data_IF_733981695776
#
_entry.id   IF_733981695776
#
_cell.length_a   1.000
_cell.length_b   1.000
_cell.length_c   1.000
_cell.angle_alpha   90.00
_cell.angle_beta   90.00
_cell.angle_gamma   90.00
#
_symmetry.space_group_name_H-M   'P 1'
#
loop_
_entity.id
_entity.type
_entity.pdbx_description
1 polymer ?
#
# COMPACT_ATOMS: atom_id res chain seq x y z
N UNK A 1 -33.37 -16.38 -4.01
CA UNK A 1 -31.88 -16.33 -5.15
C UNK A 1 -31.96 -15.13 -5.80
N UNK A 2 -30.95 -13.99 -5.84
CA UNK A 2 -31.34 -12.58 -6.31
C UNK A 2 -29.87 -12.51 -7.49
N UNK A 3 -29.90 -12.60 -8.54
CA UNK A 3 -28.59 -12.61 -9.61
C UNK A 3 -28.61 -11.35 -9.86
N UNK A 4 -27.40 -10.72 -8.70
CA UNK A 4 -27.03 -9.27 -9.71
C UNK A 4 -25.46 -9.57 -10.53
N UNK A 5 -25.98 -8.96 -12.14
CA UNK A 5 -25.27 -8.78 -12.66
C UNK A 5 -23.22 -8.73 -12.08
N UNK A 6 -22.96 -9.49 -12.66
CA UNK A 6 -20.93 -9.89 -12.21
C UNK A 6 -20.41 -8.46 -12.11
N UNK A 7 -21.12 -7.10 -13.10
CA UNK A 7 -20.01 -6.28 -13.54
C UNK A 7 -19.73 -5.34 -12.21
N UNK A 8 -20.10 -5.27 -10.71
CA UNK A 8 -20.22 -4.33 -9.71
C UNK A 8 -19.56 -5.59 -8.95
N UNK A 9 -19.13 -6.74 -8.69
CA UNK A 9 -18.30 -7.46 -8.08
C UNK A 9 -17.23 -7.33 -7.03
N UNK A 10 -16.97 -6.44 -6.12
CA UNK A 10 -16.05 -6.09 -6.01
C UNK A 10 -14.33 -7.19 -5.53
N UNK A 11 -14.90 -8.41 -5.49
CA UNK A 11 -14.20 -9.55 -5.44
C UNK A 11 -13.90 -9.66 -3.92
N UNK A 12 -14.57 -9.29 -2.96
CA UNK A 12 -14.13 -9.00 -1.85
C UNK A 12 -15.00 -9.84 -0.61
N UNK A 13 -15.44 -10.04 -1.29
CA UNK A 13 -17.07 -10.93 -0.76
C UNK A 13 -16.60 -12.03 0.30
N UNK A 14 -16.47 -12.25 1.43
CA UNK A 14 -16.04 -13.18 2.42
C UNK A 14 -16.86 -14.54 2.48
N UNK A 15 -18.39 -14.16 1.88
CA UNK A 15 -19.19 -15.25 2.36
C UNK A 15 -19.28 -16.07 1.19
N UNK A 16 -18.68 -15.75 -0.12
CA UNK A 16 -18.87 -16.68 -1.36
C UNK A 16 -17.29 -17.12 -1.73
N UNK A 17 -16.82 -17.28 -1.00
CA UNK A 17 -15.44 -17.85 -1.26
C UNK A 17 -15.21 -17.70 -3.13
N UNK A 18 -13.91 -16.37 -2.87
CA UNK A 18 -13.40 -15.94 -4.11
C UNK A 18 -12.63 -16.92 -4.93
N UNK A 19 -11.98 -16.60 -5.95
CA UNK A 19 -11.18 -17.25 -7.03
C UNK A 19 -10.03 -18.11 -6.42
N UNK A 20 -9.88 -17.75 -5.68
CA UNK A 20 -8.49 -18.21 -4.82
C UNK A 20 -8.92 -19.53 -3.92
N UNK A 21 -10.16 -19.73 -3.70
CA UNK A 21 -10.43 -20.61 -2.93
C UNK A 21 -10.04 -22.47 -3.56
N UNK A 22 -9.99 -22.12 -4.85
CA UNK A 22 -9.38 -23.64 -5.43
C UNK A 22 -8.02 -23.37 -5.42
N UNK A 23 -7.14 -22.57 -5.42
CA UNK A 23 -5.58 -22.27 -5.39
C UNK A 23 -5.14 -23.46 -4.19
N UNK A 24 -4.79 -24.11 -5.51
CA UNK A 24 -3.40 -25.66 -4.32
C UNK A 24 -2.60 -24.83 -3.61
N UNK A 25 -1.88 -23.86 -3.58
CA UNK A 25 -0.97 -23.40 -2.58
C UNK A 25 -2.20 -22.59 -2.24
N UNK A 26 -2.74 -22.35 -0.99
CA UNK A 26 -2.40 -20.93 0.36
C UNK A 26 -1.32 -20.51 0.59
N UNK A 27 -1.08 -18.99 0.39
CA UNK A 27 0.54 -18.75 0.95
C UNK A 27 -0.31 -17.90 2.18
N UNK A 28 -1.60 -17.86 2.63
CA UNK A 28 -1.84 -17.58 4.17
C UNK A 28 -1.54 -15.48 3.60
N UNK A 29 -1.75 -15.45 2.43
CA UNK A 29 -1.92 -13.58 1.94
C UNK A 29 -2.91 -13.69 1.76
N UNK A 30 -3.86 -14.29 1.30
CA UNK A 30 -5.65 -14.27 0.76
C UNK A 30 -5.73 -13.00 1.70
N UNK A 31 -6.30 -12.18 0.87
CA UNK A 31 -7.24 -11.14 1.50
C UNK A 31 -8.44 -11.77 2.35
N UNK A 32 -8.93 -12.69 2.00
CA UNK A 32 -10.28 -13.52 2.70
C UNK A 32 -9.12 -14.26 3.94
N UNK A 33 -8.82 -14.12 3.96
CA UNK A 33 -7.60 -15.26 5.19
C UNK A 33 -7.46 -14.46 6.77
N UNK A 34 -7.29 -12.97 6.54
CA UNK A 34 -6.62 -12.03 7.10
C UNK A 34 -7.48 -11.77 8.07
N UNK A 35 -8.89 -11.47 8.28
CA UNK A 35 -10.08 -11.01 9.43
C UNK A 35 -10.52 -9.45 8.86
N UNK A 36 -11.10 -8.78 9.29
CA UNK A 36 -12.36 -8.06 8.86
C UNK A 36 -11.80 -6.70 8.33
N UNK A 37 -10.38 -6.43 8.52
CA UNK A 37 -9.23 -5.32 7.61
C UNK A 37 -8.42 -5.31 6.96
N UNK A 38 -8.22 -6.29 6.09
CA UNK A 38 -7.25 -6.57 5.00
C UNK A 38 -7.79 -6.63 3.38
N UNK A 39 -8.52 -5.14 3.18
CA UNK A 39 -8.93 -4.97 2.25
C UNK A 39 -8.10 -3.83 0.92
N UNK A 40 -7.54 -3.41 2.25
CA UNK A 40 -6.54 -2.44 2.26
C UNK A 40 -5.25 -2.25 2.50
N UNK A 41 -4.19 -1.70 2.23
CA UNK A 41 -2.56 -1.67 2.61
C UNK A 41 -2.37 -0.44 2.22
N UNK A 42 -1.43 0.33 3.06
CA UNK A 42 -0.36 1.22 2.56
C UNK A 42 0.42 0.99 2.33
N UNK A 43 0.85 2.01 1.31
CA UNK A 43 1.76 2.33 0.12
C UNK A 43 2.66 3.26 -0.04
N UNK A 44 4.05 3.85 0.31
CA UNK A 44 4.73 4.92 -0.18
C UNK A 44 5.59 5.15 -1.19
N UNK A 45 5.07 5.96 -2.29
CA UNK A 45 5.48 6.63 -3.25
C UNK A 45 6.67 7.15 -3.15
N UNK A 46 8.09 6.52 -3.50
CA UNK A 46 9.34 6.65 -3.30
C UNK A 46 9.51 7.99 -4.38
N UNK A 47 8.96 7.77 -5.54
CA UNK A 47 9.25 8.66 -6.47
C UNK A 47 8.84 10.61 -5.47
N UNK A 48 8.20 10.33 -4.90
CA UNK A 48 7.14 11.78 -4.40
C UNK A 48 7.78 12.04 -2.80
N UNK A 49 8.23 10.97 -2.11
CA UNK A 49 8.81 11.04 -0.76
C UNK A 49 9.77 11.99 -0.78
N UNK A 50 9.79 13.19 -0.22
CA UNK A 50 11.37 13.41 0.16
C UNK A 50 12.30 13.30 1.60
N UNK A 51 11.74 12.03 2.26
CA UNK A 51 12.57 11.82 3.47
C UNK A 51 12.45 12.38 4.39
N UNK A 52 11.12 13.22 5.02
CA UNK A 52 10.76 14.03 5.67
C UNK A 52 10.79 13.11 7.42
N UNK A 53 10.90 12.43 7.39
CA UNK A 53 10.60 10.99 8.08
C UNK A 53 9.28 11.17 9.47
N UNK A 54 8.70 12.22 9.24
CA UNK A 54 7.68 12.39 10.09
C UNK A 54 6.75 11.21 10.20
N UNK A 55 6.06 10.37 9.23
CA UNK A 55 5.69 9.13 9.20
C UNK A 55 6.23 8.11 9.93
N UNK A 56 7.39 7.81 10.17
CA UNK A 56 8.48 7.03 10.84
C UNK A 56 8.42 7.38 12.08
N UNK A 57 7.64 8.33 12.64
CA UNK A 57 8.00 9.00 14.14
C UNK A 57 6.53 9.05 14.37
N UNK A 58 5.64 8.77 13.83
CA UNK A 58 4.19 9.24 13.97
C UNK A 58 3.59 7.60 14.22
N UNK A 59 3.89 6.14 13.34
CA UNK A 59 3.59 5.00 13.14
C UNK A 59 5.03 4.26 12.80
N UNK A 60 5.60 4.16 13.92
CA UNK A 60 7.04 3.46 14.02
C UNK A 60 6.71 1.97 13.61
N UNK A 61 6.23 1.40 14.04
CA UNK A 61 5.94 -0.19 13.84
C UNK A 61 5.24 -0.32 12.13
N UNK A 62 4.96 0.83 11.66
CA UNK A 62 4.23 0.77 10.03
C UNK A 62 5.34 1.00 9.36
N UNK A 63 5.88 2.18 9.44
CA UNK A 63 7.17 2.89 8.32
C UNK A 63 8.82 2.73 8.72
N UNK A 64 9.28 2.69 7.95
CA UNK A 64 10.82 2.85 8.23
C UNK A 64 11.30 3.95 6.77
N UNK A 65 12.49 4.37 7.35
CA UNK A 65 13.24 5.21 6.32
C UNK A 65 14.82 4.28 5.90
N UNK A 66 14.19 3.91 4.43
CA UNK A 66 15.57 3.57 4.05
C UNK A 66 16.74 4.10 3.82
N UNK A 67 17.87 3.43 3.87
CA UNK A 67 19.16 3.99 4.11
C UNK A 67 19.66 4.29 3.51
N UNK A 68 19.89 3.79 1.78
CA UNK A 68 20.30 4.19 0.68
C UNK A 68 19.90 5.59 -0.15
N UNK A 69 18.90 5.55 -0.43
CA UNK A 69 17.69 6.69 -0.85
C UNK A 69 17.33 7.97 -0.11
N UNK A 70 17.04 6.97 1.41
CA UNK A 70 16.35 8.06 2.57
C UNK A 70 14.74 8.39 2.10
N UNK A 71 14.58 7.34 1.68
CA UNK A 71 13.18 7.38 1.16
C UNK A 71 12.28 6.69 2.66
N UNK A 72 10.95 6.91 2.56
CA UNK A 72 9.91 5.75 3.25
C UNK A 72 9.61 4.65 3.33
N UNK A 73 9.36 3.82 3.68
CA UNK A 73 8.81 2.33 3.11
C UNK A 73 7.87 1.97 4.26
N UNK A 74 7.29 1.21 3.64
CA UNK A 74 6.13 0.55 4.75
C UNK A 74 6.85 -0.89 4.79
N UNK A 75 6.82 -1.32 6.49
CA UNK A 75 7.52 -2.87 6.42
C UNK A 75 6.21 -3.96 7.05
N UNK A 76 5.54 -2.92 7.79
CA UNK A 76 4.65 -3.82 8.58
C UNK A 76 3.16 -3.17 7.97
N UNK A 77 2.24 -3.90 7.13
CA UNK A 77 0.83 -3.11 6.84
C UNK A 77 -0.32 -3.30 8.47
N UNK A 78 -0.14 -4.32 9.34
CA UNK A 78 -0.71 -4.47 10.63
C UNK A 78 0.20 -3.61 11.64
N UNK A 79 0.98 -3.07 11.26
CA UNK A 79 1.78 -2.59 12.89
C UNK A 79 1.06 -1.72 13.65
N UNK A 80 0.51 -0.72 13.36
CA UNK A 80 -0.25 0.27 13.93
C UNK A 80 -1.57 0.45 14.13
N UNK A 81 -2.05 1.02 14.87
CA UNK A 81 -3.54 1.58 14.48
C UNK A 81 -3.76 2.43 13.11
N UNK A 82 -5.05 1.83 12.60
CA UNK A 82 -5.43 2.72 11.82
C UNK A 82 -5.51 4.27 11.56
N UNK A 83 -5.74 4.52 12.96
CA UNK A 83 -5.95 6.22 13.57
C UNK A 83 -4.18 6.81 13.13
N UNK A 84 -3.27 5.81 13.65
CA UNK A 84 -1.79 6.30 13.33
C UNK A 84 -1.27 6.24 11.80
N UNK A 85 -1.90 5.30 11.71
CA UNK A 85 -1.74 5.44 9.51
C UNK A 85 -2.21 6.69 9.00
N UNK A 86 -3.79 6.77 9.58
CA UNK A 86 -4.24 7.98 8.88
C UNK A 86 -3.55 9.37 9.30
N UNK A 87 -3.10 9.12 10.64
CA UNK A 87 -2.47 10.77 10.96
C UNK A 87 -1.23 10.87 9.86
N UNK A 88 -0.05 9.95 9.59
CA UNK A 88 0.89 9.61 9.18
C UNK A 88 1.04 10.19 7.75
N UNK A 89 -0.29 9.91 6.84
CA UNK A 89 -1.09 9.99 5.54
C UNK A 89 -1.18 11.30 5.38
N UNK A 90 -1.55 11.69 6.31
CA UNK A 90 -3.05 13.04 6.33
C UNK A 90 -1.67 14.29 6.53
N UNK A 91 -0.35 14.09 7.30
CA UNK A 91 1.02 15.25 7.88
C UNK A 91 1.67 14.67 6.93
N UNK A 92 1.48 14.20 5.90
CA UNK A 92 3.10 13.97 4.63
C UNK A 92 2.79 15.25 3.99
N UNK A 93 3.98 15.85 4.24
CA UNK A 93 4.00 17.25 3.54
C UNK A 93 4.11 17.36 1.64
N UNK A 94 4.23 16.35 1.02
CA UNK A 94 4.58 15.87 -0.04
C UNK A 94 3.21 14.83 -0.65
N UNK A 95 2.44 14.25 0.22
CA UNK A 95 1.46 13.22 0.26
C UNK A 95 1.83 12.25 -0.54
N UNK A 96 2.79 11.50 -0.61
CA UNK A 96 3.50 10.49 -1.01
C UNK A 96 2.80 8.86 -0.43
N UNK A 97 2.19 9.61 0.37
CA UNK A 97 1.29 7.88 1.67
C UNK A 97 -0.02 7.91 1.00
N UNK A 98 -0.04 6.62 0.63
CA UNK A 98 -1.45 6.30 0.35
C UNK A 98 -2.33 5.21 0.23
N UNK A 99 -3.33 4.83 1.25
CA UNK A 99 -4.54 3.55 1.30
C UNK A 99 -4.24 2.96 -0.36
N UNK A 100 -4.13 2.00 -0.41
CA UNK A 100 -4.53 1.03 -1.76
C UNK A 100 -4.89 -0.44 -1.42
N UNK A 101 -5.51 -0.67 -2.53
CA UNK A 101 -6.16 -2.12 -2.93
C UNK A 101 -5.15 -3.11 -2.07
N UNK A 102 -5.42 -4.19 -1.43
CA UNK A 102 -4.20 -5.02 -1.14
C UNK A 102 -3.97 -5.87 -2.46
N UNK A 103 -4.97 -6.14 -3.26
CA UNK A 103 -3.93 -6.64 -4.42
C UNK A 103 -3.46 -5.78 -5.32
N UNK A 104 -3.71 -4.75 -5.62
CA UNK A 104 -2.66 -3.63 -6.19
C UNK A 104 -1.17 -3.50 -5.42
N UNK A 105 -1.40 -3.58 -4.06
CA UNK A 105 0.44 -3.51 -2.95
C UNK A 105 1.15 -4.40 -3.95
N UNK A 106 0.55 -5.94 -4.16
CA UNK A 106 1.66 -6.81 -4.27
C UNK A 106 2.06 -5.99 -5.79
N UNK A 107 1.39 -5.70 -6.62
CA UNK A 107 1.93 -4.86 -8.17
C UNK A 107 3.02 -3.72 -8.26
N UNK A 108 2.72 -2.64 -6.54
CA UNK A 108 2.91 -1.73 -6.86
C UNK A 108 4.27 -1.55 -6.29
N UNK A 109 4.53 -2.66 -5.22
CA UNK A 109 5.70 -3.19 -4.49
C UNK A 109 6.81 -3.94 -5.43
N UNK A 110 6.06 -4.43 -6.53
CA UNK A 110 7.34 -4.99 -7.61
C UNK A 110 7.49 -3.91 -8.79
N UNK A 111 6.20 -2.91 -9.05
CA UNK A 111 6.96 -2.04 -9.80
C UNK A 111 7.80 -0.65 -9.36
N UNK A 112 7.84 -1.17 -8.05
CA UNK A 112 9.03 -0.23 -7.45
C UNK A 112 10.14 -0.75 -7.38
N UNK A 113 10.62 -2.03 -7.58
CA UNK A 113 12.01 -2.66 -7.74
C UNK A 113 12.53 -1.98 -8.72
N UNK A 114 11.67 -1.46 -9.78
CA UNK A 114 12.77 -0.66 -10.70
C UNK A 114 12.34 0.94 -11.40
N UNK A 115 12.28 1.37 -9.86
CA UNK A 115 11.91 3.16 -10.52
C UNK A 115 13.42 3.35 -9.75
N UNK A 116 14.00 4.18 -10.90
CA UNK A 116 15.30 5.14 -10.93
C UNK A 116 14.98 5.55 -9.79
N UNK A 117 15.30 5.92 -8.31
CA UNK A 117 15.30 7.48 -7.64
C UNK A 117 16.90 7.33 -7.63
N UNK A 118 16.76 8.96 -7.34
CA UNK A 118 18.07 10.14 -7.35
C UNK A 118 18.08 10.33 -5.77
N UNK A 119 19.59 10.24 -5.29
CA UNK A 119 19.78 10.47 -3.98
C UNK A 119 18.57 12.20 -3.58
N UNK A 120 18.46 12.17 -2.03
CA UNK A 120 17.82 13.46 -1.81
C UNK A 120 18.86 15.02 -2.39
N UNK A 121 18.31 15.36 -2.74
CA UNK A 121 19.02 17.13 -2.94
C UNK A 121 19.17 17.24 -4.29
N UNK A 122 19.09 16.26 -5.02
CA UNK A 122 18.41 16.34 -6.57
C UNK A 122 17.32 16.17 -6.87
N UNK A 123 17.27 16.99 -7.80
CA UNK A 123 15.60 17.13 -9.03
C UNK A 123 15.32 15.61 -9.31
N UNK A 124 13.87 15.33 -8.72
CA UNK A 124 13.34 14.06 -8.80
C UNK A 124 12.89 14.22 -9.82
N UNK A 125 12.74 13.70 -11.05
CA UNK A 125 11.93 13.72 -12.19
C UNK A 125 10.44 12.50 -11.72
N UNK A 126 9.68 13.49 -11.57
CA UNK A 126 8.50 12.60 -11.16
C UNK A 126 7.51 12.24 -12.41
N UNK A 127 7.57 11.08 -12.86
CA UNK A 127 6.61 10.92 -13.94
C UNK A 127 5.10 10.69 -13.47
N UNK A 128 4.41 11.60 -13.07
CA UNK A 128 3.10 11.59 -12.78
C UNK A 128 2.29 10.49 -13.73
N UNK A 129 2.08 9.06 -13.15
CA UNK A 129 1.57 8.29 -14.04
C UNK A 129 0.13 8.80 -13.82
N UNK A 130 -0.51 9.31 -15.31
CA UNK A 130 -2.07 9.63 -14.76
C UNK A 130 -2.77 8.77 -14.14
N UNK A 131 -2.67 8.27 -13.50
CA UNK A 131 -3.83 6.83 -12.75
C UNK A 131 -4.28 7.61 -11.63
N UNK A 132 -5.91 8.08 -12.24
CA UNK A 132 -6.34 8.67 -10.92
C UNK A 132 -7.00 7.91 -10.07
N UNK A 133 -6.65 7.84 -9.01
CA UNK A 133 -6.97 7.03 -7.20
C UNK A 133 -8.54 7.54 -7.02
#
# INVERSE_FOLDING_TARGET
MSDFPTSERSGFEPELGGFLRDSPERSGFEPELGGNWRQKGVYVDEGTCIGCKHCAHTATNTFYIEPEYGRARVFNQDGDNEELIQEAIDTCPVNCIHWVDYTQLKRLEQERKYQKIKPLGFPQINKRSSKNF
#
